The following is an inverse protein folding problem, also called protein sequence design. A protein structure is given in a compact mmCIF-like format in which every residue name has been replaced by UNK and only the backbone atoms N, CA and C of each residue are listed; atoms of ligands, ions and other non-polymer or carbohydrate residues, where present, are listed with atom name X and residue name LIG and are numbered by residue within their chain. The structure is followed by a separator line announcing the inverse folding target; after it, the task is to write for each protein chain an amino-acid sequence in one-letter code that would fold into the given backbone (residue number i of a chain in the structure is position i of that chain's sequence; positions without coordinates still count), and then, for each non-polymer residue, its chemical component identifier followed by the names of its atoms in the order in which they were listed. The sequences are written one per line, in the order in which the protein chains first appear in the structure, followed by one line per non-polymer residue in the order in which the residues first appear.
data_IF_590817884659
#
_entry.id   IF_590817884659
#
_cell.length_a   1.000
_cell.length_b   1.000
_cell.length_c   1.000
_cell.angle_alpha   90.00
_cell.angle_beta   90.00
_cell.angle_gamma   90.00
#
_symmetry.space_group_name_H-M   'P 1'
#
loop_
_entity.id
_entity.type
_entity.pdbx_description
1 polymer ?
#
# COMPACT_ATOMS: atom_id res chain seq x y z
N UNK A 1 -84.97 38.09 0.01
CA UNK A 1 -83.75 38.19 0.85
C UNK A 1 -82.43 38.36 -0.12
N UNK A 2 -81.92 39.62 0.76
CA UNK A 2 -80.91 40.95 -0.04
C UNK A 2 -79.95 40.12 -0.61
N UNK A 3 -79.28 39.79 -2.02
CA UNK A 3 -78.17 39.31 -2.58
C UNK A 3 -77.11 40.06 -1.38
N UNK A 4 -77.12 41.30 -1.25
CA UNK A 4 -75.96 41.76 -0.31
C UNK A 4 -75.46 41.10 0.89
N UNK A 5 -76.68 39.94 1.58
CA UNK A 5 -76.14 39.52 2.76
C UNK A 5 -75.42 38.20 2.47
N UNK A 6 -76.16 37.80 1.10
CA UNK A 6 -75.29 36.28 0.69
C UNK A 6 -73.53 36.67 0.61
N UNK A 7 -73.01 37.21 0.29
CA UNK A 7 -71.61 38.46 -0.57
C UNK A 7 -70.99 38.57 0.44
N UNK A 8 -71.55 39.17 1.98
CA UNK A 8 -71.05 39.38 3.10
C UNK A 8 -70.54 38.11 4.15
N UNK A 9 -71.69 36.81 3.61
CA UNK A 9 -71.69 35.69 4.30
C UNK A 9 -70.46 35.27 3.65
N UNK A 10 -70.34 35.24 1.95
CA UNK A 10 -69.27 34.62 1.28
C UNK A 10 -67.96 35.04 1.45
N UNK A 11 -67.73 36.11 1.97
CA UNK A 11 -66.36 36.61 1.92
C UNK A 11 -66.06 36.89 3.65
N UNK A 12 -66.72 36.22 4.84
CA UNK A 12 -66.42 35.75 5.94
C UNK A 12 -66.07 34.67 6.06
N UNK A 13 -66.65 33.45 5.00
CA UNK A 13 -66.20 32.45 4.85
C UNK A 13 -65.04 31.72 4.17
N UNK A 14 -64.50 33.25 3.24
CA UNK A 14 -63.31 33.04 2.81
C UNK A 14 -61.86 33.55 3.46
N UNK A 15 -62.53 34.27 4.49
CA UNK A 15 -61.59 35.11 5.47
C UNK A 15 -61.17 34.09 6.60
N UNK A 16 -62.37 33.06 6.97
CA UNK A 16 -62.13 32.46 8.02
C UNK A 16 -61.03 30.95 7.38
N UNK A 17 -61.21 30.36 5.75
CA UNK A 17 -60.09 29.68 5.26
C UNK A 17 -58.76 30.30 5.73
N UNK A 18 -58.75 31.57 4.76
CA UNK A 18 -57.36 31.96 5.27
C UNK A 18 -56.85 31.99 6.73
N UNK A 19 -57.71 32.25 7.83
CA UNK A 19 -57.24 32.41 9.05
C UNK A 19 -57.04 31.10 9.41
N UNK A 20 -57.90 29.90 9.02
CA UNK A 20 -57.22 28.61 9.16
C UNK A 20 -55.86 28.16 8.15
N UNK A 21 -55.47 28.70 7.40
CA UNK A 21 -54.31 28.16 6.76
C UNK A 21 -53.40 29.43 6.66
N UNK A 22 -53.22 30.06 8.00
CA UNK A 22 -52.12 30.72 9.09
C UNK A 22 -52.33 30.04 9.99
N UNK A 23 -52.82 29.19 10.53
CA UNK A 23 -52.41 28.44 11.63
C UNK A 23 -52.16 27.35 11.79
N UNK A 24 -51.41 27.02 10.38
CA UNK A 24 -50.51 25.94 10.34
C UNK A 24 -49.25 26.15 10.10
N UNK A 25 -48.37 26.77 10.35
CA UNK A 25 -46.79 26.52 10.62
C UNK A 25 -46.32 26.78 8.86
N UNK A 26 -46.14 27.81 7.99
CA UNK A 26 -45.89 27.86 7.09
C UNK A 26 -44.95 28.77 7.01
N UNK A 27 -44.39 29.16 8.29
CA UNK A 27 -42.77 30.12 8.02
C UNK A 27 -42.16 28.85 9.35
N UNK A 28 -41.71 27.76 8.77
CA UNK A 28 -40.42 26.94 9.47
C UNK A 28 -39.23 27.58 9.65
N UNK A 29 -39.51 28.28 10.65
CA UNK A 29 -37.79 28.69 11.40
C UNK A 29 -37.89 27.64 12.17
N UNK A 30 -36.55 26.48 11.64
CA UNK A 30 -36.63 25.41 12.44
C UNK A 30 -35.46 26.39 13.28
N UNK A 31 -36.17 26.67 14.44
CA UNK A 31 -35.55 26.86 15.93
C UNK A 31 -35.15 25.23 16.24
N UNK A 32 -34.17 25.01 16.21
CA UNK A 32 -33.45 23.60 16.67
C UNK A 32 -33.92 23.40 18.38
N UNK A 33 -35.00 23.13 18.84
CA UNK A 33 -35.41 22.72 19.96
C UNK A 33 -34.42 21.60 20.50
N UNK A 34 -32.82 21.78 21.04
CA UNK A 34 -31.99 21.17 21.27
C UNK A 34 -32.74 19.86 22.60
N UNK A 35 -32.97 19.33 21.98
CA UNK A 35 -33.78 17.90 23.07
C UNK A 35 -32.67 17.23 23.78
N UNK A 36 -31.21 17.84 23.99
CA UNK A 36 -30.01 17.36 24.34
C UNK A 36 -29.77 15.81 23.86
N UNK A 37 -29.91 15.27 22.39
CA UNK A 37 -30.16 14.17 21.75
C UNK A 37 -28.82 14.46 21.11
N UNK A 38 -28.07 13.45 21.00
CA UNK A 38 -26.82 13.43 19.55
C UNK A 38 -27.38 13.01 18.27
N UNK A 39 -27.98 13.85 17.40
CA UNK A 39 -28.01 13.67 15.88
C UNK A 39 -26.95 13.71 14.73
N UNK A 40 -25.98 14.08 15.00
CA UNK A 40 -24.71 14.29 14.71
C UNK A 40 -24.87 15.84 13.91
N UNK A 41 -23.66 16.45 13.16
CA UNK A 41 -23.81 17.58 12.59
C UNK A 41 -24.34 17.60 10.91
N UNK A 42 -25.76 18.22 11.26
CA UNK A 42 -25.85 18.51 9.80
C UNK A 42 -25.46 18.75 8.94
N UNK A 43 -25.67 17.75 7.32
CA UNK A 43 -25.55 17.94 6.02
C UNK A 43 -23.54 17.90 5.84
N UNK A 44 -23.07 16.89 6.81
CA UNK A 44 -22.23 16.54 6.41
C UNK A 44 -22.12 15.33 5.49
N UNK A 45 -21.40 15.96 4.31
CA UNK A 45 -21.29 14.97 2.87
C UNK A 45 -20.60 13.53 3.36
N UNK A 46 -21.17 12.80 2.55
CA UNK A 46 -20.69 11.76 2.96
C UNK A 46 -19.03 11.44 2.32
N UNK A 47 -18.38 10.33 2.67
CA UNK A 47 -16.92 10.02 2.55
C UNK A 47 -16.76 8.84 2.14
N UNK A 48 -16.08 8.81 0.96
CA UNK A 48 -15.90 7.31 0.41
C UNK A 48 -14.73 7.15 -0.29
N UNK A 49 -13.99 6.21 0.21
CA UNK A 49 -11.79 6.12 -0.16
C UNK A 49 -12.08 5.69 -1.28
N UNK A 50 -11.98 6.01 -2.44
CA UNK A 50 -11.67 5.83 -4.00
C UNK A 50 -9.72 5.04 -3.70
N UNK A 51 -10.10 3.80 -4.56
CA UNK A 51 -8.86 2.89 -4.59
C UNK A 51 -7.87 4.27 -5.10
N UNK A 52 -6.78 4.06 -5.18
CA UNK A 52 -5.92 4.45 -5.43
C UNK A 52 -5.08 4.21 -6.66
N UNK A 53 -4.52 4.72 -7.90
CA UNK A 53 -3.68 4.04 -8.79
C UNK A 53 -2.83 2.90 -8.63
N UNK A 54 -3.02 1.68 -9.70
CA UNK A 54 -1.55 0.79 -9.23
C UNK A 54 -1.86 0.23 -7.92
N UNK A 55 -3.18 0.43 -6.87
CA UNK A 55 -3.52 -0.16 -5.97
C UNK A 55 -4.35 -1.28 -5.91
N UNK A 56 -4.38 -2.28 -4.95
CA UNK A 56 -5.43 -3.61 -4.39
C UNK A 56 -6.24 -3.29 -3.20
N UNK A 57 -7.22 -3.43 -2.91
CA UNK A 57 -7.68 -3.46 -1.72
C UNK A 57 -7.66 -4.75 -1.05
N UNK A 58 -6.79 -4.81 -0.05
CA UNK A 58 -6.94 -5.99 0.57
C UNK A 58 -8.02 -6.05 2.03
N UNK A 59 -8.55 -7.01 2.14
CA UNK A 59 -9.67 -7.24 2.92
C UNK A 59 -8.75 -7.56 4.35
N UNK A 60 -9.81 -6.72 5.31
CA UNK A 60 -9.39 -7.19 6.61
C UNK A 60 -9.71 -9.09 6.95
N UNK A 61 -8.68 -9.03 8.02
CA UNK A 61 -8.79 -10.67 8.26
C UNK A 61 -7.77 -11.18 9.25
N UNK A 62 -8.18 -12.15 9.19
CA UNK A 62 -7.03 -13.15 10.68
C UNK A 62 -6.32 -14.61 9.49
N UNK A 63 -4.99 -14.53 10.06
CA UNK A 63 -4.14 -15.13 9.70
C UNK A 63 -3.38 -16.16 10.51
N UNK A 64 -2.22 -17.08 10.03
CA UNK A 64 -1.02 -17.46 10.94
C UNK A 64 -0.09 -16.88 10.35
N UNK A 65 0.75 -15.65 11.04
CA UNK A 65 1.98 -15.36 10.85
C UNK A 65 3.32 -16.27 10.87
N UNK A 66 3.75 -16.37 9.87
CA UNK A 66 5.23 -17.35 10.29
C UNK A 66 5.27 -18.30 9.34
N UNK A 67 5.80 -19.80 10.02
CA UNK A 67 6.81 -20.55 9.04
C UNK A 67 5.68 -21.46 8.57
N UNK A 68 5.63 -21.40 7.06
CA UNK A 68 4.94 -22.61 6.78
C UNK A 68 5.89 -24.19 6.10
N UNK A 69 6.81 -24.23 6.77
CA UNK A 69 7.36 -25.22 6.63
C UNK A 69 8.48 -25.49 7.02
N UNK A 70 9.32 -26.35 7.64
CA UNK A 70 10.25 -27.04 8.15
C UNK A 70 11.44 -26.18 8.31
N UNK A 71 12.24 -25.19 8.97
CA UNK A 71 13.10 -24.87 9.34
C UNK A 71 13.63 -25.37 10.48
N UNK A 72 14.88 -25.79 10.04
CA UNK A 72 15.94 -27.02 11.46
C UNK A 72 16.94 -26.03 11.88
N UNK A 73 17.48 -24.83 10.30
CA UNK A 73 18.27 -24.51 11.67
C UNK A 73 17.88 -22.71 12.18
N UNK A 74 16.06 -22.64 12.21
CA UNK A 74 15.44 -21.87 13.00
C UNK A 74 16.75 -20.17 13.10
N UNK A 75 16.53 -20.33 11.55
CA UNK A 75 17.88 -18.76 11.19
C UNK A 75 17.08 -17.84 10.81
N UNK A 76 16.21 -17.71 10.19
CA UNK A 76 15.33 -16.70 9.25
C UNK A 76 13.52 -16.82 9.85
N UNK A 77 13.30 -17.62 10.42
CA UNK A 77 11.89 -17.74 10.59
C UNK A 77 11.18 -17.59 11.88
N UNK A 78 10.16 -17.00 11.83
CA UNK A 78 9.54 -16.71 12.95
C UNK A 78 8.55 -17.59 13.45
N UNK A 79 8.12 -18.06 15.35
CA UNK A 79 6.67 -18.52 15.67
C UNK A 79 5.31 -18.14 15.03
N UNK A 80 4.94 -19.44 15.01
CA UNK A 80 3.27 -18.95 14.59
C UNK A 80 2.76 -18.29 15.51
N UNK A 81 2.17 -17.39 14.59
CA UNK A 81 1.30 -16.50 15.67
C UNK A 81 -0.02 -16.14 15.11
N UNK A 82 -1.01 -15.77 15.28
CA UNK A 82 -2.34 -15.40 14.83
C UNK A 82 -2.12 -14.01 14.70
N UNK A 83 -2.55 -13.76 14.10
CA UNK A 83 -2.22 -12.27 13.78
C UNK A 83 -3.49 -10.99 13.21
N UNK A 84 -4.49 -10.31 13.02
CA UNK A 84 -5.19 -9.86 12.71
C UNK A 84 -4.82 -8.41 12.12
N UNK A 85 -5.25 -8.33 10.49
CA UNK A 85 -4.81 -7.34 9.72
C UNK A 85 -6.32 -6.81 9.38
N UNK A 86 -5.82 -5.29 9.62
CA UNK A 86 -7.38 -4.04 9.60
C UNK A 86 -7.38 -4.38 8.04
N UNK A 87 -8.16 -3.59 7.10
CA UNK A 87 -8.70 -3.66 5.39
C UNK A 87 -6.53 -2.32 5.15
N UNK A 88 -6.62 -2.03 4.08
CA UNK A 88 -5.64 -1.30 3.48
C UNK A 88 -5.47 -1.98 2.00
N UNK A 89 -4.95 -0.88 1.56
CA UNK A 89 -4.69 -0.79 0.24
C UNK A 89 -3.29 -1.17 0.21
N UNK A 90 -2.52 -1.94 -1.06
CA UNK A 90 -1.09 -2.40 -1.39
C UNK A 90 -1.24 -2.22 -3.15
N UNK A 91 0.48 -1.84 -3.03
CA UNK A 91 0.21 -1.51 -5.00
C UNK A 91 0.48 -3.01 -5.34
N UNK A 92 -0.13 -3.54 -6.40
CA UNK A 92 -0.31 -4.66 -7.03
C UNK A 92 0.90 -5.40 -7.52
N UNK A 93 1.47 -3.74 -8.11
CA UNK A 93 3.53 -4.15 -8.46
C UNK A 93 4.68 -3.70 -7.37
N UNK A 94 5.95 -4.02 -7.62
CA UNK A 94 6.86 -3.72 -6.66
C UNK A 94 6.75 -1.84 -7.81
N UNK A 95 7.43 -0.67 -6.99
CA UNK A 95 7.74 0.61 -7.75
C UNK A 95 8.70 0.42 -8.79
N UNK A 96 7.69 0.81 -9.99
CA UNK A 96 9.13 0.64 -10.94
C UNK A 96 10.10 2.03 -11.03
N UNK A 97 10.61 1.91 -12.05
CA UNK A 97 11.97 2.69 -12.20
C UNK A 97 11.28 3.95 -12.95
N UNK A 98 10.07 3.93 -13.54
CA UNK A 98 9.27 4.97 -14.54
C UNK A 98 8.11 5.93 -13.10
N UNK A 99 7.51 4.74 -12.19
CA UNK A 99 7.02 5.81 -11.48
C UNK A 99 8.07 6.17 -10.08
N UNK A 100 9.52 5.79 -9.97
CA UNK A 100 10.65 6.51 -8.93
C UNK A 100 10.92 7.84 -9.57
N UNK A 101 10.88 7.50 -11.26
CA UNK A 101 11.62 8.69 -12.41
C UNK A 101 10.62 9.91 -11.94
N UNK A 102 9.28 9.46 -12.20
CA UNK A 102 8.65 10.69 -11.64
C UNK A 102 8.97 11.73 -10.35
N UNK A 103 8.90 11.07 -9.39
CA UNK A 103 9.44 11.37 -8.22
C UNK A 103 11.26 12.74 -8.10
N UNK A 104 11.83 11.98 -8.67
CA UNK A 104 13.08 12.21 -9.03
C UNK A 104 13.00 14.05 -10.00
N UNK A 105 12.15 13.76 -11.07
CA UNK A 105 12.04 14.66 -12.26
C UNK A 105 11.23 15.92 -11.53
N UNK A 106 10.37 15.60 -10.89
CA UNK A 106 9.93 16.63 -9.54
C UNK A 106 10.66 17.52 -8.98
N UNK A 107 11.68 16.53 -8.40
CA UNK A 107 12.83 17.63 -7.44
C UNK A 107 13.73 18.31 -8.00
N UNK A 108 13.79 17.33 -9.26
CA UNK A 108 14.86 18.36 -10.28
C UNK A 108 14.24 19.69 -11.17
N UNK A 109 12.58 19.38 -11.23
CA UNK A 109 11.93 20.91 -11.69
C UNK A 109 11.84 21.77 -10.77
N UNK A 110 12.36 21.88 -9.49
CA UNK A 110 12.43 22.54 -8.32
C UNK A 110 10.97 22.47 -7.80
N UNK A 111 10.34 21.90 -8.01
CA UNK A 111 8.94 21.64 -6.97
C UNK A 111 9.14 22.59 -5.67
N UNK A 112 8.36 23.51 -5.07
CA UNK A 112 8.57 23.97 -3.82
C UNK A 112 8.74 23.06 -2.38
N UNK A 113 8.65 21.46 -3.06
CA UNK A 113 8.75 20.42 -1.65
C UNK A 113 10.49 20.25 -1.49
N UNK A 114 10.16 21.19 -0.86
CA UNK A 114 11.96 20.59 -0.24
C UNK A 114 12.05 19.53 0.52
N UNK A 115 13.10 18.73 0.30
CA UNK A 115 13.87 17.50 1.05
C UNK A 115 13.53 17.85 2.83
N UNK A 116 13.12 16.56 3.42
CA UNK A 116 13.04 16.81 4.99
C UNK A 116 14.35 17.02 5.38
N UNK A 117 14.65 17.67 6.72
CA UNK A 117 15.99 18.03 6.64
C UNK A 117 17.02 17.08 6.99
N UNK A 118 17.95 17.04 6.55
CA UNK A 118 19.06 16.14 6.42
C UNK A 118 19.01 15.03 5.41
N UNK A 119 17.87 15.03 4.54
CA UNK A 119 18.11 14.53 3.24
C UNK A 119 18.57 14.94 2.07
N UNK A 120 19.69 14.43 1.54
CA UNK A 120 20.32 15.19 0.21
C UNK A 120 19.45 14.00 -0.61
N UNK A 121 19.59 14.97 -1.86
CA UNK A 121 19.22 14.64 -3.18
C UNK A 121 19.99 13.16 -3.61
N UNK A 122 21.09 13.05 -3.73
CA UNK A 122 22.32 12.37 -3.62
C UNK A 122 21.70 11.05 -3.20
N UNK A 123 20.86 10.99 -1.84
CA UNK A 123 20.39 9.47 -0.95
C UNK A 123 19.54 9.37 -1.29
N UNK A 124 18.65 10.02 -2.36
CA UNK A 124 16.96 9.69 -2.94
C UNK A 124 17.26 9.41 -4.62
N UNK A 125 18.25 9.18 -4.85
CA UNK A 125 18.58 9.03 -6.34
C UNK A 125 19.28 7.39 -6.12
N UNK A 126 18.78 6.72 -7.29
CA UNK A 126 18.80 5.45 -7.21
C UNK A 126 20.38 5.10 -7.52
N UNK A 127 21.34 4.46 -6.21
CA UNK A 127 22.59 3.95 -6.98
C UNK A 127 22.86 2.77 -7.82
N UNK A 128 23.31 3.57 -8.78
CA UNK A 128 23.67 2.50 -10.13
C UNK A 128 24.94 1.58 -9.80
N UNK A 129 25.96 1.90 -8.85
CA UNK A 129 27.11 1.04 -9.06
C UNK A 129 26.60 -0.20 -8.05
N UNK A 130 25.54 -0.18 -7.40
CA UNK A 130 25.40 -1.39 -6.90
C UNK A 130 25.12 -2.88 -7.83
N UNK A 131 25.29 -2.46 -9.27
CA UNK A 131 25.37 -3.89 -9.65
C UNK A 131 27.09 -4.25 -10.21
N UNK A 132 27.49 -3.80 -9.42
CA UNK A 132 28.79 -3.66 -9.74
C UNK A 132 29.55 -3.89 -7.86
N UNK A 133 29.14 -3.32 -7.03
CA UNK A 133 29.58 -3.55 -6.11
C UNK A 133 29.00 -4.62 -5.31
N UNK A 134 27.87 -5.23 -5.87
CA UNK A 134 27.00 -6.33 -4.65
C UNK A 134 27.88 -7.94 -5.40
N UNK A 135 28.74 -7.96 -6.64
CA UNK A 135 29.23 -8.97 -7.51
C UNK A 135 30.15 -8.41 -8.27
N UNK A 136 31.61 -8.95 -7.01
CA UNK A 136 32.74 -9.32 -7.09
C UNK A 136 33.06 -10.02 -8.77
N UNK A 137 33.79 -9.09 -9.54
CA UNK A 137 34.49 -10.50 -10.54
C UNK A 137 33.29 -10.81 -11.57
N UNK A 138 32.24 -9.96 -11.60
CA UNK A 138 31.19 -9.95 -12.60
C UNK A 138 31.01 -8.79 -13.45
N UNK A 139 30.78 -9.11 -14.67
CA UNK A 139 30.28 -8.09 -15.45
C UNK A 139 29.16 -7.06 -15.23
N UNK A 140 29.06 -6.54 -14.09
CA UNK A 140 28.00 -5.36 -14.12
C UNK A 140 28.06 -4.19 -14.92
N UNK A 141 28.71 -4.12 -15.71
CA UNK A 141 29.05 -2.82 -16.19
C UNK A 141 27.29 -2.56 -17.38
N UNK A 142 26.85 -3.19 -18.22
CA UNK A 142 26.09 -2.75 -18.50
C UNK A 142 24.29 -2.91 -17.85
N UNK A 143 24.46 -3.12 -16.95
CA UNK A 143 23.38 -2.40 -15.87
C UNK A 143 23.40 -1.60 -14.99
N UNK A 144 24.99 -1.15 -14.60
CA UNK A 144 25.39 -0.07 -13.93
C UNK A 144 25.37 0.95 -14.80
N UNK A 145 25.13 0.71 -16.35
CA UNK A 145 25.17 2.06 -17.54
C UNK A 145 23.51 1.99 -17.76
N UNK A 146 22.51 1.31 -17.71
CA UNK A 146 21.56 1.30 -18.96
C UNK A 146 20.17 0.85 -17.62
N UNK A 147 20.40 0.38 -16.67
CA UNK A 147 19.17 0.33 -15.91
C UNK A 147 18.61 1.05 -15.18
N UNK A 148 19.07 2.13 -15.27
CA UNK A 148 18.25 3.38 -14.73
C UNK A 148 18.31 4.67 -15.69
N UNK A 149 18.95 4.33 -16.86
CA UNK A 149 19.04 5.40 -17.49
C UNK A 149 18.39 5.07 -19.14
N UNK A 150 18.13 3.88 -19.29
CA UNK A 150 17.43 3.59 -20.70
C UNK A 150 16.07 3.14 -20.66
N UNK A 151 15.23 3.44 -21.50
CA UNK A 151 13.84 3.35 -21.19
C UNK A 151 13.46 1.64 -21.68
N UNK A 152 14.07 1.23 -21.82
CA UNK A 152 13.91 -0.44 -21.91
C UNK A 152 13.55 -1.22 -20.53
N UNK A 153 13.90 -0.39 -19.19
CA UNK A 153 14.24 -0.86 -17.89
C UNK A 153 12.64 0.59 -17.57
N UNK A 154 12.25 0.88 -18.04
CA UNK A 154 10.94 1.47 -17.70
C UNK A 154 10.01 1.12 -16.40
N UNK A 155 9.39 -0.34 -16.96
CA UNK A 155 8.58 -1.56 -16.21
C UNK A 155 9.19 -2.15 -15.51
N UNK A 156 10.54 -2.26 -15.15
CA UNK A 156 11.18 -2.68 -14.24
C UNK A 156 11.45 -2.38 -12.78
N UNK A 157 11.54 -3.04 -11.75
CA UNK A 157 11.31 -1.96 -10.50
C UNK A 157 12.39 -1.65 -9.72
N UNK A 158 12.47 -0.80 -9.38
CA UNK A 158 13.39 0.23 -8.66
C UNK A 158 14.08 -0.25 -7.80
N UNK A 159 15.30 -0.55 -8.04
CA UNK A 159 16.67 -0.91 -7.41
C UNK A 159 17.55 -0.18 -7.23
N UNK A 160 18.41 -0.27 -5.76
CA UNK A 160 19.92 0.71 -5.56
C UNK A 160 19.23 2.33 -5.35
N UNK A 161 18.23 1.56 -4.00
CA UNK A 161 17.52 2.41 -3.17
C UNK A 161 17.44 1.77 -2.04
N UNK A 162 17.98 2.73 -0.81
CA UNK A 162 17.79 2.14 0.29
C UNK A 162 16.56 2.47 1.22
N UNK A 163 16.40 2.01 2.28
CA UNK A 163 14.99 2.33 2.82
C UNK A 163 14.72 3.97 3.18
N UNK A 164 15.54 4.34 3.31
CA UNK A 164 15.13 5.82 4.04
C UNK A 164 14.59 6.73 2.66
N UNK A 165 15.12 6.48 1.16
CA UNK A 165 14.85 6.44 -0.11
C UNK A 165 13.51 6.22 -0.40
N UNK A 166 12.90 4.78 0.10
CA UNK A 166 11.83 4.23 -0.62
C UNK A 166 10.95 4.83 1.01
N UNK A 167 11.59 5.20 1.89
CA UNK A 167 10.07 5.81 2.87
C UNK A 167 9.65 7.34 2.28
N UNK A 168 10.67 8.30 2.06
CA UNK A 168 11.21 9.58 1.26
C UNK A 168 10.13 9.32 -0.12
N UNK A 169 9.72 8.33 -0.52
CA UNK A 169 9.09 8.56 -1.85
C UNK A 169 7.60 8.20 -1.24
N UNK A 170 7.30 7.36 -1.00
CA UNK A 170 5.88 7.07 0.53
C UNK A 170 5.29 8.37 1.06
N UNK A 171 6.44 9.56 1.52
CA UNK A 171 5.99 10.98 1.70
C UNK A 171 5.55 11.41 0.98
N UNK A 172 6.52 11.75 -0.51
CA UNK A 172 6.50 12.77 -1.26
C UNK A 172 5.18 11.88 -2.28
N UNK A 173 4.60 10.54 -2.77
CA UNK A 173 3.92 10.17 -3.26
C UNK A 173 2.37 10.70 -2.55
N UNK A 174 2.61 10.80 -1.02
CA UNK A 174 1.59 11.37 -0.14
C UNK A 174 0.97 12.88 -0.43
N UNK A 175 2.11 14.25 -0.36
CA UNK A 175 2.07 15.15 -0.63
C UNK A 175 1.40 15.18 -2.21
N UNK A 176 2.30 14.67 -2.92
CA UNK A 176 1.80 14.69 -4.65
C UNK A 176 0.06 14.66 -4.58
N UNK A 177 -0.47 13.40 -4.14
CA UNK A 177 -1.88 13.37 -4.01
C UNK A 177 -2.84 13.78 -3.25
N UNK A 178 -2.30 14.10 -1.95
CA UNK A 178 -3.06 15.48 -1.07
C UNK A 178 -3.18 16.70 -2.00
N UNK A 179 -1.87 17.42 -2.42
CA UNK A 179 -1.52 18.88 -2.92
C UNK A 179 -3.01 18.89 -4.13
N UNK A 180 -2.77 17.23 -4.49
CA UNK A 180 -4.01 17.31 -6.13
C UNK A 180 -5.38 17.67 -4.94
N UNK A 181 -5.19 17.36 -4.64
CA UNK A 181 -6.71 16.78 -3.76
C UNK A 181 -7.04 17.95 -2.69
N UNK A 182 -6.29 18.67 -2.25
CA UNK A 182 -6.80 19.94 -1.69
C UNK A 182 -7.15 21.28 -2.89
N UNK A 183 -6.35 21.36 -3.78
CA UNK A 183 -6.94 21.99 -4.87
C UNK A 183 -7.96 21.83 -5.56
N UNK A 184 -8.78 20.38 -5.31
CA UNK A 184 -9.94 20.13 -5.86
C UNK A 184 -11.18 20.37 -4.47
N UNK A 185 -10.73 20.88 -3.41
CA UNK A 185 -11.49 21.04 -2.21
C UNK A 185 -12.16 19.36 -1.95
N UNK A 186 -11.15 18.47 -2.23
CA UNK A 186 -11.46 16.67 -1.58
C UNK A 186 -10.68 16.97 -0.73
N UNK A 187 -11.46 15.70 0.45
CA UNK A 187 -10.79 15.25 2.02
C UNK A 187 -9.19 15.01 1.23
N UNK A 188 -8.33 15.13 2.33
CA UNK A 188 -7.56 14.74 2.39
C UNK A 188 -6.84 13.41 2.30
N UNK A 189 -6.32 12.36 1.77
CA UNK A 189 -6.09 10.97 1.84
C UNK A 189 -5.23 10.01 2.94
N UNK A 190 -5.22 9.16 3.51
CA UNK A 190 -4.06 8.45 4.61
C UNK A 190 -2.53 8.81 3.71
N UNK A 191 -1.07 8.41 4.19
CA UNK A 191 -0.49 8.73 4.00
C UNK A 191 -0.35 7.54 3.25
N UNK A 192 0.79 7.32 1.75
CA UNK A 192 1.21 6.21 1.84
C UNK A 192 2.77 5.96 2.37
N UNK A 193 3.27 4.78 2.99
CA UNK A 193 3.83 3.72 3.76
C UNK A 193 4.58 2.78 3.19
N UNK A 194 5.72 2.35 3.45
CA UNK A 194 5.99 0.66 3.11
C UNK A 194 4.97 0.12 4.34
N UNK A 195 4.60 -1.30 3.59
CA UNK A 195 3.73 -1.98 4.52
C UNK A 195 4.72 -2.56 5.80
N UNK A 196 4.02 -2.79 6.50
CA UNK A 196 4.15 -3.53 8.06
C UNK A 196 4.74 -5.22 7.29
N UNK A 197 5.68 -5.97 8.16
CA UNK A 197 5.64 -7.20 7.88
C UNK A 197 4.99 -8.46 7.98
N UNK A 198 4.02 -8.09 8.64
CA UNK A 198 2.66 -8.76 8.69
C UNK A 198 1.77 -8.40 7.62
N UNK A 199 1.27 -6.51 7.45
CA UNK A 199 0.28 -6.62 6.16
C UNK A 199 1.26 -7.44 4.72
N UNK A 200 2.76 -7.26 4.85
CA UNK A 200 3.27 -7.63 3.50
C UNK A 200 2.83 -9.31 3.26
N UNK A 201 3.11 -9.84 4.70
CA UNK A 201 3.15 -11.58 4.54
C UNK A 201 1.70 -11.84 4.33
N UNK A 202 0.53 -11.25 5.08
CA UNK A 202 -0.87 -11.24 4.80
C UNK A 202 -1.42 -11.10 3.29
N UNK A 203 -0.42 -10.26 2.61
CA UNK A 203 -1.07 -9.88 0.98
C UNK A 203 -0.55 -10.69 0.41
N UNK A 204 0.72 -11.79 0.90
CA UNK A 204 1.31 -12.02 -0.73
C UNK A 204 0.58 -13.48 0.02
N UNK A 205 0.38 -14.24 0.98
CA UNK A 205 -0.68 -15.12 1.02
C UNK A 205 -1.73 -15.60 0.19
N UNK A 206 -2.37 -14.33 -0.04
CA UNK A 206 -3.38 -14.34 -0.86
C UNK A 206 -4.83 -14.72 -0.67
N UNK A 207 -5.08 -14.70 0.79
CA UNK A 207 -6.06 -15.33 1.44
C UNK A 207 -6.32 -16.92 1.64
N UNK A 208 -5.12 -17.21 1.64
CA UNK A 208 -4.52 -18.87 1.94
C UNK A 208 -3.45 -18.98 2.96
N UNK A 209 -4.24 -19.79 4.43
CA UNK A 209 -3.46 -19.60 5.50
C UNK A 209 -2.31 -20.77 5.13
N UNK A 210 -1.31 -20.39 5.94
CA UNK A 210 0.10 -21.40 6.19
C UNK A 210 0.49 -21.93 4.47
N UNK A 211 0.43 -21.34 3.44
CA UNK A 211 1.12 -21.27 2.43
C UNK A 211 2.29 -21.27 2.07
N UNK A 212 3.42 -21.68 1.79
CA UNK A 212 4.67 -21.64 1.58
C UNK A 212 5.24 -20.62 0.46
N UNK A 213 4.06 -20.80 -0.84
CA UNK A 213 4.40 -19.42 -1.56
C UNK A 213 3.05 -18.89 -1.72
N UNK A 214 3.50 -17.42 -2.77
CA UNK A 214 1.94 -16.99 -2.93
C UNK A 214 0.68 -18.03 -3.46
N UNK A 215 1.39 -18.67 -4.81
CA UNK A 215 0.34 -19.56 -5.42
C UNK A 215 -0.19 -20.85 -5.13
N UNK A 216 0.71 -21.15 -3.38
CA UNK A 216 0.09 -22.42 -2.77
C UNK A 216 1.27 -23.39 -2.92
N UNK A 217 0.89 -24.80 -2.49
CA UNK A 217 2.08 -25.48 -1.88
C UNK A 217 2.17 -26.39 -2.87
N UNK A 218 3.44 -27.20 -2.66
CA UNK A 218 4.16 -27.51 -2.43
C UNK A 218 5.92 -26.55 -3.78
N UNK A 219 5.24 -27.00 -4.14
CA UNK A 219 6.45 -26.47 -5.44
C UNK A 219 6.38 -25.35 -6.33
N UNK A 220 7.95 -25.11 -6.53
CA UNK A 220 8.08 -23.57 -7.32
C UNK A 220 7.64 -23.41 -8.89
N UNK A 221 7.02 -24.90 -9.00
CA UNK A 221 7.07 -24.99 -10.39
C UNK A 221 5.37 -25.41 -11.27
N UNK A 222 4.74 -25.06 -12.01
CA UNK A 222 3.17 -25.87 -12.99
C UNK A 222 3.88 -26.91 -13.01
N UNK A 223 2.67 -27.78 -13.21
CA UNK A 223 2.48 -28.75 -14.13
C UNK A 223 3.58 -29.33 -15.13
N UNK A 224 3.60 -28.07 -15.88
CA UNK A 224 4.30 -28.10 -16.75
C UNK A 224 6.34 -28.13 -16.94
N UNK A 225 6.36 -27.78 -15.49
CA UNK A 225 7.79 -27.43 -15.22
C UNK A 225 8.58 -26.05 -15.00
N UNK A 226 7.37 -25.40 -15.63
CA UNK A 226 7.74 -23.38 -15.89
C UNK A 226 7.97 -23.11 -14.08
N UNK A 227 8.79 -22.64 -13.83
CA UNK A 227 9.20 -21.25 -12.99
C UNK A 227 7.95 -20.29 -12.54
N UNK A 228 7.26 -20.39 -11.50
CA UNK A 228 6.20 -19.53 -10.92
C UNK A 228 6.58 -17.88 -10.39
N UNK A 229 8.00 -18.24 -10.61
CA UNK A 229 8.58 -16.32 -10.13
C UNK A 229 10.20 -16.29 -10.47
N UNK A 230 10.38 -15.07 -10.51
CA UNK A 230 11.86 -14.91 -10.59
C UNK A 230 13.06 -14.71 -9.39
N UNK A 231 13.86 -16.49 -9.50
CA UNK A 231 14.74 -16.27 -8.49
C UNK A 231 15.32 -17.63 -8.69
N UNK A 232 16.55 -17.41 -8.21
CA UNK A 232 17.56 -18.12 -8.22
C UNK A 232 17.40 -19.92 -7.74
N UNK A 233 16.98 -20.77 -9.28
CA UNK A 233 16.62 -21.86 -8.86
C UNK A 233 17.62 -23.31 -8.46
N UNK A 234 18.63 -22.77 -8.71
CA UNK A 234 19.48 -23.36 -8.87
C UNK A 234 21.38 -23.65 -8.67
N UNK A 235 22.13 -23.96 -7.93
CA UNK A 235 23.49 -23.78 -8.25
C UNK A 235 23.99 -23.22 -9.17
N UNK A 236 24.47 -21.80 -9.88
CA UNK A 236 24.73 -21.41 -11.02
C UNK A 236 23.87 -21.30 -12.04
N UNK A 237 22.60 -21.32 -11.99
CA UNK A 237 21.08 -21.00 -12.66
C UNK A 237 20.82 -20.23 -12.12
N UNK A 238 20.38 -18.86 -13.24
CA UNK A 238 19.80 -18.11 -12.85
C UNK A 238 18.94 -17.58 -14.12
N UNK A 239 18.58 -18.37 -14.87
CA UNK A 239 17.70 -17.98 -15.93
C UNK A 239 16.31 -19.41 -16.38
N UNK A 240 16.65 -20.02 -15.90
CA UNK A 240 15.27 -21.17 -15.99
C UNK A 240 14.39 -20.51 -16.08
N UNK A 241 13.72 -19.14 -15.36
CA UNK A 241 12.94 -18.54 -14.81
C UNK A 241 12.34 -17.42 -16.48
N UNK A 242 13.51 -17.63 -16.98
CA UNK A 242 13.40 -16.59 -18.61
C UNK A 242 14.11 -15.08 -18.19
N UNK A 243 14.83 -14.68 -16.72
CA UNK A 243 15.37 -13.63 -16.80
C UNK A 243 16.49 -14.07 -15.80
N UNK A 244 17.81 -13.32 -15.81
CA UNK A 244 19.04 -13.64 -15.39
C UNK A 244 19.20 -12.95 -14.07
N UNK A 245 18.07 -11.79 -14.11
CA UNK A 245 18.17 -10.67 -13.26
C UNK A 245 16.72 -10.60 -13.03
N UNK A 246 16.25 -9.12 -12.17
CA UNK A 246 14.78 -8.31 -12.53
C UNK A 246 14.42 -8.48 -13.58
N UNK A 247 13.45 -9.42 -13.35
CA UNK A 247 12.23 -9.36 -14.74
C UNK A 247 11.76 -8.06 -14.71
N UNK A 248 10.68 -7.85 -15.47
CA UNK A 248 9.46 -6.95 -16.08
C UNK A 248 8.65 -6.93 -14.44
N UNK A 249 7.63 -5.77 -14.29
CA UNK A 249 6.86 -6.39 -12.72
C UNK A 249 5.50 -6.64 -13.39
N UNK A 250 5.11 -7.46 -12.68
CA UNK A 250 3.93 -8.18 -13.14
C UNK A 250 4.06 -9.15 -14.43
N UNK A 251 5.44 -9.76 -14.38
CA UNK A 251 5.53 -10.70 -15.60
C UNK A 251 5.35 -12.14 -15.07
N UNK A 252 4.98 -12.68 -14.04
CA UNK A 252 4.70 -13.99 -13.35
C UNK A 252 3.17 -13.63 -13.08
N UNK A 253 2.22 -14.53 -12.44
CA UNK A 253 1.17 -14.83 -12.11
C UNK A 253 0.85 -13.86 -10.84
N UNK A 254 -0.34 -12.84 -11.06
CA UNK A 254 -0.80 -12.56 -9.51
C UNK A 254 -1.21 -13.66 -8.38
N UNK A 255 -1.32 -12.86 -7.54
CA UNK A 255 -1.84 -14.02 -6.11
C UNK A 255 -3.12 -13.43 -5.91
N UNK A 256 -4.45 -14.40 -5.57
CA UNK A 256 -5.56 -14.26 -5.35
C UNK A 256 -6.25 -12.76 -4.96
N UNK A 257 -5.18 -11.84 -4.36
CA UNK A 257 -5.45 -10.76 -3.76
C UNK A 257 -4.80 -9.31 -5.30
N UNK A 258 -4.93 -10.20 -6.14
CA UNK A 258 -4.25 -9.04 -7.46
C UNK A 258 -2.82 -8.98 -7.15
N UNK A 259 -1.93 -9.40 -6.27
CA UNK A 259 -0.50 -8.71 -6.40
C UNK A 259 0.19 -9.68 -7.08
N UNK A 260 1.05 -9.14 -7.51
CA UNK A 260 2.51 -9.84 -8.71
C UNK A 260 3.55 -9.75 -7.91
N UNK A 261 4.15 -10.84 -7.98
CA UNK A 261 5.87 -10.57 -7.65
C UNK A 261 6.13 -10.61 -6.26
N UNK A 262 5.13 -10.89 -5.61
CA UNK A 262 5.13 -11.44 -3.93
C UNK A 262 6.57 -12.26 -3.70
N UNK A 263 6.92 -12.84 -4.52
CA UNK A 263 7.71 -13.61 -4.61
C UNK A 263 9.14 -13.86 -5.49
N UNK A 264 10.34 -13.90 -5.16
CA UNK A 264 11.40 -13.12 -6.14
C UNK A 264 11.00 -11.63 -6.76
N UNK A 265 11.48 -11.29 -7.90
CA UNK A 265 12.43 -10.66 -8.73
C UNK A 265 13.12 -9.68 -7.74
N UNK A 266 12.39 -8.70 -7.20
CA UNK A 266 13.38 -7.85 -5.74
C UNK A 266 12.87 -8.00 -4.45
N UNK A 267 13.64 -8.08 -3.13
CA UNK A 267 12.82 -8.53 -2.33
C UNK A 267 12.75 -6.96 -2.10
N UNK A 268 11.82 -6.74 -1.03
CA UNK A 268 10.91 -5.70 -0.63
C UNK A 268 11.36 -4.93 0.90
N UNK A 269 11.31 -3.51 0.55
CA UNK A 269 12.07 -2.84 2.08
C UNK A 269 10.21 -2.86 2.61
N UNK A 270 10.40 -3.44 4.09
CA UNK A 270 9.26 -3.14 5.14
C UNK A 270 9.48 -2.05 6.17
N UNK A 271 8.24 -1.60 6.89
CA UNK A 271 8.59 -0.71 7.50
C UNK A 271 9.39 -1.13 8.90
N UNK A 272 9.22 -2.30 8.85
CA UNK A 272 9.69 -2.73 10.48
C UNK A 272 11.18 -3.00 10.56
N UNK A 273 12.03 -2.60 11.88
CA UNK A 273 12.86 -3.18 12.58
C UNK A 273 13.04 -4.02 12.49
N UNK A 274 14.79 -5.22 12.20
CA UNK A 274 14.79 -6.06 12.29
C UNK A 274 14.92 -7.01 13.59
N UNK A 275 13.59 -7.44 14.16
CA UNK A 275 14.34 -8.16 15.90
C UNK A 275 13.87 -9.73 15.81
N UNK A 276 14.76 -10.96 16.09
CA UNK A 276 14.27 -12.32 15.75
C UNK A 276 13.44 -12.30 16.65
N UNK A 277 12.86 -11.60 17.80
CA UNK A 277 12.45 -12.04 18.63
C UNK A 277 11.19 -10.82 18.62
N UNK A 278 10.62 -10.64 17.62
CA UNK A 278 9.50 -9.49 17.05
C UNK A 278 8.31 -9.59 17.66
N UNK A 279 7.82 -10.90 17.10
CA UNK A 279 6.66 -11.73 17.15
C UNK A 279 5.84 -12.18 18.39
N UNK A 280 6.73 -12.34 19.50
CA UNK A 280 5.93 -12.42 20.87
C UNK A 280 6.33 -10.99 21.25
N UNK A 281 6.87 -10.17 21.03
CA UNK A 281 6.59 -9.13 21.83
C UNK A 281 5.60 -7.59 20.99
N UNK A 282 5.39 -7.51 19.84
CA UNK A 282 4.26 -7.29 19.10
C UNK A 282 2.88 -7.73 19.73
N UNK A 283 2.03 -6.64 19.45
CA UNK A 283 0.32 -7.34 19.52
C UNK A 283 0.00 -8.21 18.39
N UNK A 284 -1.41 -8.77 19.06
CA UNK A 284 -1.83 -9.24 17.71
C UNK A 284 -2.55 -8.55 16.56
N UNK A 285 -3.13 -7.56 17.32
CA UNK A 285 -4.11 -6.53 15.76
C UNK A 285 -2.76 -5.65 15.20
N UNK A 286 -2.67 -5.36 14.52
CA UNK A 286 -1.80 -4.80 13.03
C UNK A 286 -0.48 -4.89 13.90
N UNK A 287 -0.09 -5.56 14.11
CA UNK A 287 1.16 -5.81 14.77
C UNK A 287 2.46 -5.08 13.82
N UNK A 288 3.01 -3.70 14.49
CA UNK A 288 4.53 -3.10 13.99
C UNK A 288 5.29 -3.35 15.16
N UNK A 289 6.74 -3.38 14.42
CA UNK A 289 7.88 -3.14 15.61
C UNK A 289 8.71 -2.48 14.65
N UNK A 290 8.56 -1.17 15.20
CA UNK A 290 10.00 0.25 15.19
C UNK A 290 10.70 -0.12 16.36
N UNK A 291 11.98 0.30 15.75
CA UNK A 291 12.51 0.67 17.31
C UNK A 291 13.97 1.44 16.31
N UNK A 292 13.98 2.85 16.26
CA UNK A 292 15.10 4.20 16.09
C UNK A 292 16.34 3.69 15.78
N UNK A 293 16.75 2.91 17.17
CA UNK A 293 18.10 2.63 17.37
C UNK A 293 19.07 1.47 16.55
N UNK A 294 17.95 0.20 16.02
CA UNK A 294 18.14 -0.64 15.33
C UNK A 294 18.19 -0.35 13.82
N UNK A 295 19.62 -0.17 13.20
CA UNK A 295 19.54 0.42 11.43
C UNK A 295 19.38 -1.24 10.86
N UNK A 296 19.10 -2.43 11.24
CA UNK A 296 18.48 -3.68 10.47
C UNK A 296 17.37 -3.10 10.26
N UNK A 297 16.67 -3.01 8.65
CA UNK A 297 15.33 -3.32 8.34
C UNK A 297 14.52 -4.14 7.68
N UNK A 298 13.90 -4.07 7.74
CA UNK A 298 13.09 -5.99 7.45
C UNK A 298 12.95 -6.35 6.06
N UNK A 299 13.43 -7.09 5.14
CA UNK A 299 12.69 -6.85 3.70
C UNK A 299 12.34 -8.80 3.59
N UNK A 300 11.57 -8.44 2.51
CA UNK A 300 10.62 -10.01 2.48
C UNK A 300 10.66 -10.40 0.76
N UNK A 301 10.19 -11.45 0.96
CA UNK A 301 9.35 -11.64 -0.85
C UNK A 301 11.15 -12.54 -1.09
N UNK A 302 12.00 -12.19 -0.92
CA UNK A 302 13.24 -12.23 -2.05
C UNK A 302 13.40 -11.90 -3.28
N UNK A 303 14.89 -12.27 -3.69
CA UNK A 303 14.91 -11.71 -5.26
C UNK A 303 15.17 -12.97 -6.16
N UNK A 304 15.65 -11.99 -7.43
CA UNK A 304 15.88 -13.26 -7.93
C UNK A 304 17.72 -13.59 -8.14
N UNK A 305 18.49 -12.90 -7.35
CA UNK A 305 19.76 -13.69 -6.72
C UNK A 305 19.31 -15.06 -5.71
N UNK A 306 18.07 -14.87 -5.23
CA UNK A 306 17.79 -15.72 -3.88
C UNK A 306 17.43 -17.08 -4.40
N UNK A 307 17.83 -18.36 -3.69
CA UNK A 307 17.39 -19.38 -3.63
C UNK A 307 15.61 -19.61 -3.24
N UNK A 308 15.08 -20.81 -3.21
CA UNK A 308 13.77 -21.13 -3.35
C UNK A 308 13.19 -20.65 -1.90
N UNK A 309 14.39 -21.03 -0.91
CA UNK A 309 13.69 -20.26 0.47
C UNK A 309 13.37 -18.85 0.85
N UNK A 310 13.95 -18.20 0.18
CA UNK A 310 14.30 -16.77 0.85
C UNK A 310 12.69 -16.19 -0.15
N UNK A 311 12.19 -17.05 -1.24
CA UNK A 311 10.85 -16.18 -1.42
C UNK A 311 9.71 -17.48 -1.07
N UNK A 312 9.61 -17.74 0.10
CA UNK A 312 9.13 -18.23 0.57
C UNK A 312 8.00 -17.40 1.66
N UNK A 313 6.71 -17.25 1.59
CA UNK A 313 5.76 -16.38 1.97
C UNK A 313 6.46 -15.62 3.78
N UNK A 314 6.63 -16.38 4.04
CA UNK A 314 7.06 -17.00 5.72
C UNK A 314 8.32 -16.18 5.61
N UNK A 315 9.15 -16.65 4.99
CA UNK A 315 10.63 -16.14 5.38
C UNK A 315 10.88 -14.59 5.32
N UNK A 316 12.19 -13.94 6.82
CA UNK A 316 11.95 -12.89 6.83
C UNK A 316 13.94 -13.22 6.30
N UNK A 317 14.32 -11.48 5.90
CA UNK A 317 15.75 -11.14 5.96
C UNK A 317 15.62 -9.71 6.46
N UNK A 318 17.13 -9.24 6.55
CA UNK A 318 17.52 -8.10 6.52
C UNK A 318 18.49 -6.95 5.93
N UNK A 319 18.44 -5.84 6.02
CA UNK A 319 19.39 -5.04 5.53
C UNK A 319 19.93 -3.77 5.80
N UNK A 320 20.56 -3.38 6.17
CA UNK A 320 20.94 -1.86 6.89
C UNK A 320 20.17 -0.70 6.25
N UNK A 321 19.52 0.05 6.62
CA UNK A 321 18.74 1.20 6.19
C UNK A 321 19.50 2.28 5.44
N UNK A 322 20.77 2.30 5.42
CA UNK A 322 21.37 3.47 4.66
C UNK A 322 22.13 2.33 3.79
N UNK A 323 22.15 1.17 3.35
CA UNK A 323 22.21 0.46 2.21
C UNK A 323 21.55 0.09 1.08
N UNK A 324 21.83 0.46 -0.19
CA UNK A 324 21.32 0.07 -1.25
C UNK A 324 21.32 -1.20 -1.76
N UNK A 325 20.86 -2.23 -2.88
CA UNK A 325 21.20 -3.40 -3.57
C UNK A 325 20.44 -3.37 -4.83
N UNK A 326 21.21 -3.79 -5.85
CA UNK A 326 20.88 -4.42 -6.79
C UNK A 326 19.36 -5.28 -6.52
N UNK A 327 19.37 -5.90 -5.93
CA UNK A 327 18.01 -6.72 -5.53
C UNK A 327 17.24 -6.56 -4.38
N UNK A 328 17.42 -5.29 -4.25
CA UNK A 328 16.46 -4.53 -3.20
C UNK A 328 15.42 -3.64 -3.45
N UNK A 329 14.35 -3.79 -3.75
CA UNK A 329 13.12 -2.57 -3.96
C UNK A 329 11.83 -2.37 -3.07
N UNK A 330 10.97 -1.87 -3.50
CA UNK A 330 9.82 -1.95 -2.11
C UNK A 330 8.80 -1.51 -3.10
N UNK A 331 7.44 -1.96 -2.61
CA UNK A 331 5.99 -1.20 -2.86
C UNK A 331 5.66 -0.64 -2.41
N UNK A 332 4.22 0.06 -2.16
CA UNK A 332 3.59 1.18 -0.70
C UNK A 332 2.63 0.28 -0.62
N UNK A 333 2.14 0.84 0.70
CA UNK A 333 0.84 0.60 1.36
C UNK A 333 0.32 1.69 2.01
N UNK A 334 -0.95 1.54 2.23
CA UNK A 334 -2.39 2.45 2.42
C UNK A 334 -3.21 2.27 3.30
N UNK A 335 -3.23 3.13 4.12
CA UNK A 335 -4.59 2.77 5.18
C UNK A 335 -5.91 2.87 4.87
N UNK A 336 -6.94 1.83 5.01
CA UNK A 336 -8.10 1.85 4.75
C UNK A 336 -9.02 2.32 5.52
N UNK A 337 -9.60 4.07 5.60
CA UNK A 337 -10.33 4.57 6.90
C UNK A 337 -11.78 3.98 6.24
N UNK A 338 -11.92 3.29 5.41
CA UNK A 338 -13.61 3.04 5.41
C UNK A 338 -14.54 3.54 4.53
N UNK A 339 -16.15 3.27 4.26
CA UNK A 339 -16.61 4.43 4.11
C UNK A 339 -17.69 5.01 4.94
N UNK A 340 -18.06 6.57 4.57
CA UNK A 340 -19.18 6.79 5.63
C UNK A 340 -20.56 6.27 5.11
N UNK A 341 -21.60 6.01 6.10
CA UNK A 341 -22.83 5.61 5.95
C UNK A 341 -24.13 6.84 5.35
N UNK A 342 -23.31 7.71 4.76
CA UNK A 342 -24.47 8.34 3.55
C UNK A 342 -24.96 7.88 2.24
N UNK A 343 -25.64 6.58 2.45
CA UNK A 343 -26.15 5.90 1.10
C UNK A 343 -27.78 5.18 1.60
N UNK A 344 -28.46 6.01 2.68
CA UNK A 344 -29.99 5.87 2.82
C UNK A 344 -30.60 6.88 2.94
N UNK A 345 -31.09 7.22 1.79
CA UNK A 345 -31.98 7.77 2.20
C UNK A 345 -33.34 7.02 2.08
N UNK A 346 -34.05 7.21 3.30
CA UNK A 346 -35.68 6.52 3.95
C UNK A 346 -36.21 7.27 3.08
#
# INVERSE_FOLDING_TARGET
MNSKTRNFFSAIQLLLILVMFASCGLFGGGSSKDRGEVYGVPDRQGWEMTRPFGMMSIRAGTFHMGQADQDVAATQINFNKQVTISAFFMDDTEITNNEYRQMTESLAEGSEESLPEGISLDEVMPDTTVWTRDFTHHMGDPMMVYYWSHPAFDDYPVVGVNWNAARYFCEWRTNYLNTYREEQGLPMMPAFRLPSEAEWEYAARGGRDMVKYPWGNPYTRNSKGCLLANFKPGRGNYFDDGFAYAAPTATFFANDYGLYDMAGNVAEWCEDSYNPSSVPLVWDLNPTYYDERIDEKLIRGGSWKDIAYYVETGTRAYEHKDTARSSIGFRCAMTYLGRSTQAFDF
#
